data_IF_825255785393
#
_entry.id   IF_825255785393
#
_cell.length_a   1.000
_cell.length_b   1.000
_cell.length_c   1.000
_cell.angle_alpha   90.00
_cell.angle_beta   90.00
_cell.angle_gamma   90.00
#
_symmetry.space_group_name_H-M   'P 1'
#
loop_
_entity.id
_entity.type
_entity.pdbx_description
1 polymer ?
#
# COMPACT_ATOMS: atom_id res chain seq x y z
N UNK A 1 26.42 3.46 16.07
CA UNK A 1 25.31 2.47 16.71
C UNK A 1 24.21 2.57 15.22
N UNK A 2 23.75 1.33 14.99
CA UNK A 2 23.03 1.05 13.58
C UNK A 2 21.84 1.78 13.44
N UNK A 3 21.39 2.87 12.43
CA UNK A 3 20.00 3.68 12.83
C UNK A 3 18.99 2.43 12.06
N UNK A 4 18.30 1.93 13.48
CA UNK A 4 17.09 1.18 12.93
C UNK A 4 16.27 1.38 11.80
N UNK A 5 16.28 0.94 10.75
CA UNK A 5 15.83 0.93 9.65
C UNK A 5 14.51 1.02 9.90
N UNK A 6 13.52 1.42 10.96
CA UNK A 6 11.89 1.39 10.80
C UNK A 6 11.86 2.60 10.46
N UNK A 7 11.52 2.83 8.94
CA UNK A 7 10.72 3.78 8.10
C UNK A 7 9.39 4.21 8.53
N UNK A 8 8.87 3.04 9.35
CA UNK A 8 7.80 3.54 9.42
C UNK A 8 7.19 4.26 10.89
N UNK A 9 8.04 4.13 11.77
CA UNK A 9 8.41 4.60 12.81
C UNK A 9 8.64 5.77 12.71
N UNK A 10 9.10 6.54 11.62
CA UNK A 10 9.04 8.27 11.59
C UNK A 10 7.62 8.36 10.63
N UNK A 11 6.52 7.47 10.39
CA UNK A 11 5.39 8.11 9.73
C UNK A 11 4.26 8.39 10.98
N UNK A 12 3.40 9.14 10.64
CA UNK A 12 1.88 8.57 11.71
C UNK A 12 1.62 7.42 11.49
N UNK A 13 0.93 7.23 12.89
CA UNK A 13 -0.09 6.42 13.23
C UNK A 13 -1.19 5.99 11.95
N UNK A 14 -1.07 4.56 11.47
CA UNK A 14 -2.22 4.16 10.77
C UNK A 14 -2.72 3.73 10.95
N UNK A 15 -4.68 3.87 11.13
CA UNK A 15 -5.36 3.07 10.85
C UNK A 15 -6.18 3.01 9.89
N UNK A 16 -7.14 1.77 10.03
CA UNK A 16 -7.75 1.55 8.43
C UNK A 16 -9.09 2.43 8.73
N UNK A 17 -9.33 3.38 9.35
CA UNK A 17 -10.10 4.65 9.57
C UNK A 17 -9.63 5.64 9.06
N UNK A 18 -8.39 5.94 8.89
CA UNK A 18 -7.83 6.83 8.27
C UNK A 18 -7.19 6.40 6.25
N UNK A 19 -7.63 5.17 6.42
CA UNK A 19 -7.11 4.35 5.08
C UNK A 19 -8.95 4.61 4.13
N UNK A 20 -9.70 4.63 5.05
CA UNK A 20 -10.97 4.67 4.69
C UNK A 20 -11.92 5.73 4.49
N UNK A 21 -10.97 6.90 5.21
CA UNK A 21 -11.05 8.65 5.32
C UNK A 21 -10.68 8.85 3.97
N UNK A 22 -9.23 8.56 3.61
CA UNK A 22 -8.89 9.19 2.27
C UNK A 22 -9.33 7.89 1.25
N UNK A 23 -9.88 6.81 1.20
CA UNK A 23 -10.78 6.25 0.03
C UNK A 23 -11.92 6.65 -0.28
N UNK A 24 -12.63 7.52 0.96
CA UNK A 24 -13.84 8.38 0.42
C UNK A 24 -13.26 9.66 -0.11
N UNK A 25 -12.54 10.44 0.14
CA UNK A 25 -12.28 11.28 -1.18
C UNK A 25 -12.17 10.99 -2.27
N UNK A 26 -11.03 9.78 -2.66
CA UNK A 26 -10.90 9.10 -3.90
C UNK A 26 -12.08 8.24 -4.47
N UNK A 27 -13.41 8.44 -3.65
CA UNK A 27 -14.47 7.44 -4.13
C UNK A 27 -14.08 6.32 -4.30
N UNK A 28 -13.30 5.78 -3.20
CA UNK A 28 -12.89 4.13 -3.60
C UNK A 28 -13.85 3.42 -1.81
N UNK A 29 -14.36 2.44 -1.57
CA UNK A 29 -14.70 1.93 -0.60
C UNK A 29 -13.77 0.72 0.02
N UNK A 30 -13.13 1.57 0.96
CA UNK A 30 -11.73 0.49 1.82
C UNK A 30 -13.03 -0.80 2.20
N UNK A 31 -12.42 -1.87 1.77
CA UNK A 31 -13.30 -2.80 2.42
C UNK A 31 -11.88 -3.63 3.03
N UNK A 32 -12.33 -4.43 3.67
CA UNK A 32 -11.03 -6.00 4.50
C UNK A 32 -9.71 -6.35 3.61
N UNK A 33 -10.48 -6.01 2.13
CA UNK A 33 -9.27 -6.65 0.99
C UNK A 33 -8.55 -5.58 1.02
N UNK A 34 -8.67 -3.98 0.65
CA UNK A 34 -7.94 -2.75 0.43
C UNK A 34 -6.88 -2.79 1.81
N UNK A 35 -7.61 -2.77 3.24
CA UNK A 35 -6.52 -2.96 4.53
C UNK A 35 -5.62 -3.78 4.51
N UNK A 36 -6.00 -5.28 3.56
CA UNK A 36 -5.03 -6.40 3.61
C UNK A 36 -3.52 -5.82 2.48
N UNK A 37 -4.43 -5.22 1.60
CA UNK A 37 -3.21 -5.03 0.57
C UNK A 37 -2.30 -3.65 1.44
N UNK A 38 -3.19 -2.61 2.02
CA UNK A 38 -2.48 -1.14 2.53
C UNK A 38 -1.06 -2.33 3.49
N UNK A 39 -1.57 -3.00 4.92
CA UNK A 39 -0.94 -3.48 5.63
C UNK A 39 0.17 -4.09 5.07
N UNK A 40 0.25 -4.96 3.78
CA UNK A 40 1.60 -5.58 3.29
C UNK A 40 2.37 -4.17 2.41
N UNK A 41 1.78 -3.23 2.22
CA UNK A 41 2.36 -2.30 1.46
C UNK A 41 3.31 -1.43 2.66
N UNK A 42 2.52 -1.06 3.80
CA UNK A 42 3.37 -0.85 4.58
C UNK A 42 4.55 -1.65 5.42
N UNK A 43 4.04 -3.04 5.16
CA UNK A 43 5.20 -3.92 6.10
C UNK A 43 6.57 -3.96 5.14
N UNK A 44 5.98 -3.81 3.52
CA UNK A 44 7.34 -3.39 2.47
C UNK A 44 8.03 -2.03 2.75
N UNK A 45 7.19 -1.38 2.94
CA UNK A 45 7.50 0.12 3.52
C UNK A 45 8.65 -0.12 4.56
N UNK A 46 8.28 -0.77 5.73
CA UNK A 46 8.84 -0.99 6.65
C UNK A 46 10.86 -1.58 6.28
N UNK A 47 10.26 -2.31 5.76
CA UNK A 47 11.62 -3.38 5.50
C UNK A 47 13.05 -2.61 3.94
N UNK A 48 12.25 -1.58 3.43
CA UNK A 48 12.88 -1.74 2.13
C UNK A 48 12.91 -0.05 2.23
N UNK A 49 11.94 0.90 2.82
CA UNK A 49 12.25 2.48 2.62
C UNK A 49 11.28 2.86 2.27
N UNK A 50 10.97 2.30 0.56
CA UNK A 50 10.04 3.46 -0.29
C UNK A 50 8.96 2.23 -0.82
N UNK A 51 8.15 3.65 -0.76
CA UNK A 51 6.67 3.03 -2.00
C UNK A 51 6.35 1.97 -2.77
N UNK A 52 6.00 0.47 -2.30
CA UNK A 52 5.94 -0.34 -3.87
C UNK A 52 5.09 0.59 -4.99
N UNK A 53 5.89 -0.24 -6.08
CA UNK A 53 5.38 0.02 -7.19
C UNK A 53 4.26 -1.29 -7.81
N UNK A 54 3.92 -0.87 -9.04
CA UNK A 54 2.74 -2.55 -9.36
C UNK A 54 3.48 -3.70 -9.27
N UNK A 55 4.77 -3.63 -9.74
CA UNK A 55 5.25 -5.33 -9.46
C UNK A 55 5.74 -5.66 -7.99
N UNK A 56 6.57 -4.93 -7.34
CA UNK A 56 6.77 -5.33 -6.01
C UNK A 56 5.49 -5.60 -5.02
N UNK A 57 4.01 -4.42 -5.86
CA UNK A 57 3.13 -4.71 -4.79
C UNK A 57 2.44 -6.34 -5.06
N UNK A 58 2.15 -6.89 -6.62
CA UNK A 58 1.97 -7.88 -7.00
C UNK A 58 2.29 -8.77 -6.52
N UNK A 59 3.49 -8.70 -6.54
CA UNK A 59 4.52 -9.91 -5.84
C UNK A 59 4.47 -10.10 -4.06
N UNK A 60 4.26 -9.14 -3.33
CA UNK A 60 3.70 -8.99 -1.84
C UNK A 60 2.19 -9.56 -1.54
N UNK A 61 1.58 -9.10 -2.53
CA UNK A 61 0.25 -9.45 -2.34
C UNK A 61 -0.03 -10.82 -2.70
N UNK A 62 0.54 -11.75 -3.50
CA UNK A 62 0.99 -12.92 -4.21
C UNK A 62 1.58 -13.50 -3.21
N UNK A 63 2.56 -13.19 -2.56
CA UNK A 63 3.65 -14.24 -1.28
C UNK A 63 2.85 -14.37 -0.34
N UNK A 64 1.72 -12.98 -0.07
CA UNK A 64 0.89 -12.65 1.58
C UNK A 64 -0.22 -13.91 1.27
N UNK A 65 -1.43 -13.72 0.27
CA UNK A 65 -2.43 -13.75 0.14
C UNK A 65 -2.97 -14.94 -1.34
N UNK A 66 -1.88 -15.14 -1.70
CA UNK A 66 -1.34 -16.26 -3.40
C UNK A 66 -1.59 -15.51 -4.12
N UNK A 67 -1.78 -16.36 -5.26
CA UNK A 67 -1.34 -16.08 -6.80
C UNK A 67 -2.80 -15.46 -6.95
N UNK A 68 -4.16 -15.59 -6.48
CA UNK A 68 -5.67 -15.02 -7.06
C UNK A 68 -5.78 -13.68 -6.25
N UNK A 69 -5.44 -13.23 -5.45
CA UNK A 69 -5.10 -11.60 -5.20
C UNK A 69 -3.59 -10.95 -5.44
N UNK A 70 -2.90 -11.61 -5.76
CA UNK A 70 -1.30 -10.99 -6.20
C UNK A 70 -1.92 -10.35 -7.59
N UNK A 71 -2.70 -10.83 -8.55
CA UNK A 71 -3.21 -10.30 -9.91
C UNK A 71 -3.17 -9.10 -10.23
N UNK A 72 -2.48 -8.71 -11.52
CA UNK A 72 -2.52 -7.39 -12.03
C UNK A 72 -4.33 -6.72 -11.93
N UNK A 73 -5.16 -7.79 -12.06
CA UNK A 73 -6.33 -7.32 -12.10
C UNK A 73 -7.00 -7.39 -11.22
N UNK A 74 -6.72 -8.07 -10.19
CA UNK A 74 -7.86 -7.98 -8.52
C UNK A 74 -6.97 -6.46 -8.36
N UNK A 75 -6.12 -6.48 -8.08
CA UNK A 75 -5.48 -5.11 -7.40
C UNK A 75 -6.26 -3.96 -8.43
N UNK A 76 -6.04 -3.63 -9.48
CA UNK A 76 -6.93 -2.86 -10.24
C UNK A 76 -8.32 -2.74 -10.28
N UNK A 77 -8.95 -4.09 -9.84
CA UNK A 77 -10.41 -4.06 -9.47
C UNK A 77 -10.69 -3.57 -8.25
N UNK A 78 -9.75 -3.50 -6.89
CA UNK A 78 -9.97 -2.94 -5.85
C UNK A 78 -9.11 -1.59 -5.36
N UNK A 79 -8.60 -1.04 -6.66
CA UNK A 79 -7.60 0.22 -6.84
C UNK A 79 -7.80 0.76 -8.29
N UNK A 80 -8.76 1.07 -8.39
CA UNK A 80 -8.96 1.61 -10.77
C UNK A 80 -7.67 2.63 -10.47
N UNK A 81 -7.39 2.51 -11.87
CA UNK A 81 -6.46 3.60 -12.16
C UNK A 81 -5.06 3.46 -11.76
N UNK A 82 -4.60 3.45 -11.17
CA UNK A 82 -3.59 3.28 -10.32
C UNK A 82 -3.23 2.65 -8.79
N UNK A 83 -2.88 1.17 -8.43
CA UNK A 83 -2.96 0.81 -7.52
C UNK A 83 -1.41 1.12 -6.95
N UNK A 84 -0.50 0.90 -7.06
CA UNK A 84 0.41 1.77 -6.48
C UNK A 84 0.72 2.73 -6.11
N UNK A 85 0.01 4.04 -6.48
CA UNK A 85 -0.13 5.21 -5.74
C UNK A 85 -1.06 5.45 -5.23
N UNK A 86 -2.45 4.59 -5.28
CA UNK A 86 -3.68 4.54 -4.45
C UNK A 86 -3.07 4.14 -3.26
N UNK A 87 -2.50 3.14 -3.03
CA UNK A 87 -1.85 1.99 -2.10
C UNK A 87 -1.31 2.82 -1.30
N UNK A 88 -0.24 3.68 -1.72
CA UNK A 88 0.99 4.28 -0.97
C UNK A 88 0.21 5.12 -0.66
N UNK A 89 -0.93 5.83 -1.26
CA UNK A 89 -1.51 7.32 -0.96
C UNK A 89 -2.45 6.75 0.54
N UNK A 90 -3.48 5.73 0.47
CA UNK A 90 -4.30 5.38 1.26
C UNK A 90 -3.53 4.59 2.68
N UNK A 91 -2.20 4.01 2.53
CA UNK A 91 -1.16 3.49 3.60
C UNK A 91 -0.44 5.01 4.35
N UNK A 92 -0.74 5.74 3.71
CA UNK A 92 0.11 6.98 4.84
C UNK A 92 1.68 7.26 4.28
N UNK A 93 2.00 6.54 2.96
CA UNK A 93 3.09 6.26 2.40
C UNK A 93 3.50 7.60 2.05
N UNK A 94 4.81 8.15 1.63
CA UNK A 94 5.03 9.14 1.26
C UNK A 94 4.78 9.25 -0.11
N UNK A 95 4.41 9.98 -0.91
CA UNK A 95 4.31 9.92 -2.11
C UNK A 95 5.43 9.63 -3.23
N UNK A 96 5.47 8.49 -4.01
CA UNK A 96 6.97 8.26 -4.49
C UNK A 96 6.93 9.41 -5.52
N UNK A 97 8.81 9.92 -4.75
CA UNK A 97 8.85 11.33 -5.63
C UNK A 97 8.66 11.11 -7.55
N UNK A 98 9.08 10.19 -7.83
CA UNK A 98 9.15 9.71 -9.13
C UNK A 98 7.72 9.32 -9.70
N UNK A 99 7.17 10.62 -10.15
CA UNK A 99 6.80 11.15 -12.00
C UNK A 99 7.56 11.40 -12.50
N UNK A 100 8.43 10.48 -13.61
CA UNK A 100 8.92 10.90 -14.39
C UNK A 100 8.29 10.27 -15.75
#
# INVERSE_FOLDING_TARGET
MSDDKNYLAKLPQWTPEHAAALGLEQNIKIIDEHVEVLLLARDFYKDYGFSPSMRPLCKTVTAALGVNKGRSIYLNQLFPGSPAKIVAQLAGLPRPKNCL
#
